data_IF_353896225287
#
_entry.id   IF_353896225287
#
_cell.length_a   1.000
_cell.length_b   1.000
_cell.length_c   1.000
_cell.angle_alpha   90.00
_cell.angle_beta   90.00
_cell.angle_gamma   90.00
#
_symmetry.space_group_name_H-M   'P 1'
#
loop_
_entity.id
_entity.type
_entity.pdbx_description
1 polymer ?
#
# COMPACT_ATOMS: atom_id res chain seq x y z
N UNK A 1 48.21 -40.20 18.12
CA UNK A 1 46.91 -39.98 17.54
C UNK A 1 46.61 -39.78 16.46
N UNK A 2 46.34 -40.76 15.56
CA UNK A 2 45.88 -39.94 14.41
C UNK A 2 44.51 -39.64 14.33
N UNK A 3 43.82 -38.81 13.83
CA UNK A 3 42.93 -38.23 13.51
C UNK A 3 41.75 -38.61 11.96
N UNK A 4 41.27 -39.16 11.89
CA UNK A 4 40.10 -39.17 10.57
C UNK A 4 39.23 -37.81 10.60
N UNK A 5 39.17 -37.53 9.43
CA UNK A 5 37.77 -36.40 8.86
C UNK A 5 37.30 -37.13 7.37
N UNK A 6 36.05 -36.55 8.13
CA UNK A 6 35.27 -37.02 6.86
C UNK A 6 34.52 -35.90 5.82
N UNK A 7 34.61 -35.66 4.69
CA UNK A 7 34.11 -34.77 4.01
C UNK A 7 33.20 -35.29 2.81
N UNK A 8 31.33 -35.18 3.10
CA UNK A 8 30.78 -35.98 1.98
C UNK A 8 31.20 -37.42 2.23
N UNK A 9 31.46 -38.39 1.24
CA UNK A 9 31.24 -39.52 0.92
C UNK A 9 33.04 -40.10 1.34
N UNK A 10 33.82 -39.14 1.48
CA UNK A 10 35.30 -39.01 1.31
C UNK A 10 35.69 -39.65 2.96
N UNK A 11 36.62 -40.85 2.81
CA UNK A 11 37.24 -40.47 4.60
C UNK A 11 38.83 -40.22 4.60
N UNK A 12 39.38 -39.44 5.18
CA UNK A 12 40.72 -39.31 5.32
C UNK A 12 41.54 -39.66 6.54
N UNK A 13 42.85 -40.06 6.46
CA UNK A 13 43.14 -39.84 7.83
C UNK A 13 44.22 -38.99 7.89
N UNK A 14 45.01 -37.88 9.01
CA UNK A 14 46.30 -37.21 9.11
C UNK A 14 46.50 -37.68 10.50
N UNK A 15 47.88 -37.79 10.30
CA UNK A 15 48.70 -38.04 11.72
C UNK A 15 49.64 -36.65 11.45
N UNK A 16 50.22 -36.32 12.72
CA UNK A 16 50.35 -34.78 12.90
C UNK A 16 51.53 -34.32 11.92
N UNK A 17 51.12 -33.00 12.04
CA UNK A 17 51.85 -32.15 11.24
C UNK A 17 53.23 -31.70 11.02
N UNK A 18 54.11 -32.09 10.30
CA UNK A 18 55.70 -32.12 10.32
C UNK A 18 56.38 -32.09 9.35
N UNK A 19 55.57 -31.41 8.01
CA UNK A 19 56.41 -30.63 6.90
C UNK A 19 55.99 -30.16 6.52
N UNK A 20 56.23 -28.63 5.85
CA UNK A 20 55.28 -27.96 4.96
C UNK A 20 54.95 -28.22 3.42
N UNK A 21 55.69 -29.61 2.88
CA UNK A 21 55.39 -30.00 1.57
C UNK A 21 54.10 -30.77 1.50
N UNK A 22 53.76 -31.31 2.61
CA UNK A 22 52.67 -32.35 2.18
C UNK A 22 51.22 -31.45 1.79
N UNK A 23 51.41 -30.12 2.77
CA UNK A 23 50.13 -29.27 2.21
C UNK A 23 49.94 -29.19 1.00
N UNK A 24 51.45 -28.71 0.67
CA UNK A 24 51.18 -28.34 -1.06
C UNK A 24 51.01 -29.70 -2.13
N UNK A 25 50.93 -30.55 -1.60
CA UNK A 25 50.54 -32.00 -2.24
C UNK A 25 48.79 -31.84 -1.91
N UNK A 26 48.21 -31.77 -1.29
CA UNK A 26 47.10 -31.79 -0.86
C UNK A 26 46.07 -30.30 -1.58
N UNK A 27 46.84 -29.49 -1.85
CA UNK A 27 46.57 -28.31 -2.35
C UNK A 27 46.59 -28.06 -4.03
N UNK A 28 47.39 -29.21 -4.64
CA UNK A 28 47.67 -29.45 -5.78
C UNK A 28 46.71 -30.59 -6.38
N UNK A 29 46.18 -31.28 -6.01
CA UNK A 29 45.70 -32.35 -5.95
C UNK A 29 43.95 -31.89 -5.84
N UNK A 30 43.65 -30.64 -5.12
CA UNK A 30 42.20 -30.07 -5.08
C UNK A 30 41.95 -29.44 -6.42
N UNK A 31 43.03 -28.54 -6.69
CA UNK A 31 43.10 -27.69 -7.83
C UNK A 31 42.84 -28.79 -8.81
N UNK A 32 43.42 -29.94 -8.83
CA UNK A 32 43.36 -30.87 -10.36
C UNK A 32 41.58 -31.17 -10.21
N UNK A 33 41.00 -31.39 -8.91
CA UNK A 33 39.68 -31.69 -8.84
C UNK A 33 38.89 -30.86 -9.80
N UNK A 34 39.06 -29.83 -9.09
CA UNK A 34 38.54 -28.19 -9.88
C UNK A 34 38.50 -27.68 -10.96
N UNK A 35 39.91 -28.19 -11.90
CA UNK A 35 39.74 -28.14 -12.93
C UNK A 35 39.47 -29.27 -14.30
N UNK A 36 39.46 -30.21 -13.54
CA UNK A 36 38.58 -31.90 -14.31
C UNK A 36 37.10 -31.39 -13.95
N UNK A 37 36.44 -30.45 -13.07
CA UNK A 37 35.39 -30.59 -12.99
C UNK A 37 34.61 -29.52 -13.62
N UNK A 38 35.33 -28.60 -14.50
CA UNK A 38 35.41 -27.84 -15.89
C UNK A 38 35.19 -28.20 -16.91
N UNK A 39 34.80 -29.75 -16.87
CA UNK A 39 34.00 -30.28 -18.54
C UNK A 39 32.89 -31.20 -18.45
N UNK A 40 31.75 -30.78 -17.27
CA UNK A 40 30.95 -31.12 -17.52
C UNK A 40 29.43 -30.40 -17.50
N UNK A 41 29.15 -29.94 -18.73
CA UNK A 41 27.88 -29.46 -18.99
C UNK A 41 28.32 -28.07 -19.24
N UNK A 42 27.34 -27.55 -20.11
CA UNK A 42 27.54 -25.81 -20.67
C UNK A 42 26.76 -25.02 -19.30
N UNK A 43 27.36 -23.95 -19.05
CA UNK A 43 26.60 -23.42 -17.97
C UNK A 43 24.90 -23.23 -18.72
N UNK A 44 24.35 -23.72 -17.20
CA UNK A 44 22.54 -23.43 -17.53
C UNK A 44 22.81 -22.00 -18.02
N UNK A 45 22.10 -21.67 -19.17
CA UNK A 45 21.68 -20.29 -19.65
C UNK A 45 20.22 -20.45 -19.03
N UNK A 46 20.37 -19.33 -17.68
CA UNK A 46 19.49 -18.65 -17.40
C UNK A 46 18.72 -19.60 -16.35
N UNK A 47 19.18 -19.28 -14.90
CA UNK A 47 18.53 -18.91 -13.99
C UNK A 47 17.15 -18.31 -14.45
N UNK A 48 15.79 -19.29 -15.00
CA UNK A 48 14.40 -18.05 -15.04
C UNK A 48 14.74 -16.92 -14.02
N UNK A 49 14.91 -15.90 -14.70
CA UNK A 49 14.98 -14.86 -14.01
C UNK A 49 13.16 -14.50 -13.59
N UNK A 50 13.35 -14.80 -12.25
CA UNK A 50 11.81 -15.19 -11.96
C UNK A 50 10.99 -13.63 -12.17
N UNK A 51 9.90 -14.10 -13.25
CA UNK A 51 9.56 -12.69 -13.61
C UNK A 51 8.57 -12.39 -12.60
N UNK A 52 8.62 -11.15 -12.16
CA UNK A 52 7.44 -10.81 -11.07
C UNK A 52 6.75 -9.54 -11.60
N UNK A 53 5.80 -9.19 -11.61
CA UNK A 53 5.66 -8.20 -11.72
C UNK A 53 5.15 -7.36 -10.17
N UNK A 54 5.55 -6.32 -10.07
CA UNK A 54 5.20 -5.46 -8.90
C UNK A 54 4.74 -4.69 -9.07
N UNK A 55 3.22 -3.89 -8.98
CA UNK A 55 2.64 -2.46 -9.07
C UNK A 55 2.65 -2.09 -7.91
N UNK A 56 3.65 -0.73 -7.97
CA UNK A 56 3.52 0.33 -6.79
C UNK A 56 2.51 1.38 -7.03
N UNK A 57 1.29 1.29 -5.89
CA UNK A 57 0.03 2.35 -6.17
C UNK A 57 0.23 2.97 -4.68
N UNK A 58 1.24 4.19 -5.46
CA UNK A 58 0.87 5.89 -4.36
C UNK A 58 -0.36 6.23 -4.83
N UNK A 59 -0.97 6.69 -3.73
CA UNK A 59 -2.08 7.27 -3.43
C UNK A 59 -1.48 8.81 -2.73
N UNK A 60 -2.85 10.15 -2.52
CA UNK A 60 -2.62 10.68 -1.95
C UNK A 60 -4.10 11.24 -1.76
N UNK A 61 -4.03 11.14 -0.23
CA UNK A 61 -5.30 11.48 0.29
C UNK A 61 -5.76 13.29 0.91
N UNK A 62 -6.21 14.02 0.12
CA UNK A 62 -6.07 15.36 0.11
C UNK A 62 -7.38 15.49 1.08
N UNK A 63 -6.88 15.26 2.78
CA UNK A 63 -7.41 15.91 3.57
C UNK A 63 -7.91 17.06 4.08
N UNK A 64 -6.73 17.61 4.26
CA UNK A 64 -6.38 19.43 4.50
C UNK A 64 -7.61 19.42 5.65
N UNK A 65 -8.45 20.71 5.06
CA UNK A 65 -9.37 21.10 6.40
C UNK A 65 -10.53 20.26 6.51
N UNK A 66 -10.92 19.36 5.32
CA UNK A 66 -12.07 18.30 5.91
C UNK A 66 -11.55 17.45 6.89
N UNK A 67 -10.60 16.86 7.09
CA UNK A 67 -10.28 16.34 7.95
C UNK A 67 -10.39 16.31 9.30
N UNK A 68 -10.49 17.90 9.05
CA UNK A 68 -10.65 18.87 10.78
C UNK A 68 -12.29 18.70 11.03
N UNK A 69 -13.15 18.29 10.50
CA UNK A 69 -14.19 18.64 10.40
C UNK A 69 -14.88 17.24 10.35
N UNK A 70 -14.54 16.04 9.61
CA UNK A 70 -15.28 15.18 9.84
C UNK A 70 -14.10 13.91 11.00
N UNK A 71 -13.23 13.41 10.41
CA UNK A 71 -12.47 12.44 11.50
C UNK A 71 -11.67 12.90 12.88
N UNK A 72 -11.10 14.15 12.60
CA UNK A 72 -10.78 15.01 13.63
C UNK A 72 -11.42 15.64 14.44
N UNK A 73 -12.95 15.63 14.03
CA UNK A 73 -14.42 16.74 14.85
C UNK A 73 -13.96 16.28 16.27
N UNK A 74 -13.91 17.62 16.62
CA UNK A 74 -13.89 17.40 18.35
C UNK A 74 -13.97 19.28 18.45
N UNK A 75 -15.06 19.10 19.55
CA UNK A 75 -15.50 20.82 20.59
C UNK A 75 -14.25 21.72 20.77
N UNK A 76 -12.98 20.81 20.48
CA UNK A 76 -11.98 22.16 21.21
C UNK A 76 -10.55 22.36 19.97
N UNK A 77 -11.32 21.91 18.63
CA UNK A 77 -10.25 22.31 17.68
C UNK A 77 -10.28 23.71 17.41
N UNK A 78 -9.32 23.78 17.27
CA UNK A 78 -8.76 25.26 17.47
C UNK A 78 -8.00 25.90 15.86
N UNK A 79 -8.00 27.56 15.62
CA UNK A 79 -7.46 27.76 14.70
C UNK A 79 -6.42 27.27 13.97
N UNK A 80 -5.66 26.97 15.14
CA UNK A 80 -3.98 26.35 15.07
C UNK A 80 -4.31 25.29 14.15
N UNK A 81 -5.49 24.13 14.68
CA UNK A 81 -5.81 23.05 14.21
C UNK A 81 -6.20 22.67 12.29
N UNK A 82 -6.98 23.81 12.33
CA UNK A 82 -7.45 24.36 10.77
C UNK A 82 -6.15 24.96 9.84
N UNK A 83 -5.24 25.65 10.61
CA UNK A 83 -4.32 26.36 9.97
C UNK A 83 -3.42 25.09 9.44
N UNK A 84 -3.45 24.20 10.13
CA UNK A 84 -2.34 22.89 9.83
C UNK A 84 -3.08 22.00 8.47
N UNK A 85 -4.51 21.91 8.34
CA UNK A 85 -5.14 22.00 7.22
C UNK A 85 -4.88 22.72 5.91
N UNK A 86 -5.12 24.27 6.08
CA UNK A 86 -4.86 25.23 5.43
C UNK A 86 -3.31 25.00 4.93
N UNK A 87 -2.03 24.44 5.45
CA UNK A 87 -1.10 24.17 5.03
C UNK A 87 -1.07 22.93 4.48
N UNK A 88 -1.71 21.77 4.56
CA UNK A 88 -1.85 20.90 3.87
C UNK A 88 -2.58 21.15 2.60
N UNK A 89 -3.41 22.47 2.30
CA UNK A 89 -3.61 22.84 0.60
C UNK A 89 -2.39 23.20 0.02
N UNK A 90 -2.02 24.68 1.06
CA UNK A 90 -1.61 25.58 0.60
C UNK A 90 -0.02 25.53 0.08
N UNK A 91 0.34 24.30 1.15
CA UNK A 91 1.66 24.26 0.76
C UNK A 91 2.19 22.45 0.44
N UNK A 92 1.43 21.80 1.36
CA UNK A 92 1.57 20.20 1.01
C UNK A 92 1.31 19.54 -0.28
N UNK A 93 0.02 20.33 -0.70
CA UNK A 93 -0.57 19.40 -2.39
C UNK A 93 1.05 19.96 -3.47
N UNK A 94 1.36 21.43 -3.11
CA UNK A 94 2.18 21.74 -4.47
C UNK A 94 3.81 21.34 -4.17
N UNK A 95 4.45 20.83 -2.91
CA UNK A 95 5.48 20.26 -2.28
C UNK A 95 5.16 18.46 -3.16
N UNK A 96 4.34 17.60 -2.52
CA UNK A 96 4.19 16.26 -3.13
C UNK A 96 3.95 16.42 -4.85
N UNK A 97 3.25 17.96 -5.57
CA UNK A 97 3.28 17.48 -7.18
C UNK A 97 4.94 17.55 -7.52
N UNK A 98 5.60 18.18 -6.69
CA UNK A 98 7.07 18.41 -7.38
C UNK A 98 7.96 17.35 -6.78
N UNK A 99 7.55 16.88 -5.72
CA UNK A 99 8.12 15.57 -5.58
C UNK A 99 8.23 13.90 -6.53
N UNK A 100 7.14 14.32 -7.40
CA UNK A 100 6.24 12.98 -7.90
C UNK A 100 6.49 13.75 -9.42
N UNK A 101 6.66 15.08 -9.92
CA UNK A 101 7.14 15.18 -10.95
C UNK A 101 9.16 14.55 -11.40
N UNK A 102 9.57 14.96 -10.11
CA UNK A 102 10.44 14.35 -10.20
C UNK A 102 11.17 13.45 -10.02
N UNK A 103 10.63 12.56 -9.46
CA UNK A 103 10.87 10.85 -9.64
C UNK A 103 9.91 10.51 -10.92
N UNK A 104 9.05 11.25 -11.81
CA UNK A 104 8.47 10.78 -13.05
C UNK A 104 7.47 10.34 -13.01
N UNK A 105 6.35 10.18 -11.71
CA UNK A 105 5.44 9.34 -11.63
C UNK A 105 4.22 10.39 -11.40
N UNK A 106 4.08 11.40 -11.66
CA UNK A 106 2.65 12.94 -11.72
C UNK A 106 1.62 12.25 -11.95
N UNK A 107 1.10 10.93 -13.68
CA UNK A 107 0.20 10.59 -14.05
C UNK A 107 0.40 9.41 -13.59
N UNK A 108 0.73 9.02 -12.71
CA UNK A 108 0.82 7.38 -12.11
C UNK A 108 0.44 6.79 -10.96
N UNK A 109 -0.51 8.23 -10.36
CA UNK A 109 -0.75 8.11 -8.74
C UNK A 109 -2.21 8.28 -8.89
N UNK A 110 -2.99 8.11 -7.67
CA UNK A 110 -4.40 8.28 -7.67
C UNK A 110 -4.35 9.33 -6.23
N UNK A 111 -5.16 10.36 -6.88
CA UNK A 111 -5.87 11.79 -5.73
C UNK A 111 -6.90 11.35 -5.07
N UNK A 112 -7.40 10.71 -3.68
CA UNK A 112 -8.37 10.65 -2.99
C UNK A 112 -8.62 11.99 -2.57
N UNK A 113 -9.87 12.85 -3.30
CA UNK A 113 -9.60 13.72 -2.43
C UNK A 113 -11.45 14.28 -2.31
N UNK A 114 -11.89 14.79 -1.01
CA UNK A 114 -12.62 15.29 -0.13
C UNK A 114 -13.43 16.28 -0.98
N UNK A 115 -14.67 16.32 -1.25
CA UNK A 115 -15.06 17.30 -2.33
C UNK A 115 -15.28 18.95 -1.86
N UNK A 116 -15.04 18.68 -0.02
CA UNK A 116 -15.07 19.83 0.60
C UNK A 116 -13.47 20.39 0.13
N UNK A 117 -12.14 19.65 0.19
CA UNK A 117 -10.92 19.95 -0.58
C UNK A 117 -10.90 20.90 -1.82
N UNK A 118 -11.33 19.83 -2.62
CA UNK A 118 -11.89 20.27 -4.42
C UNK A 118 -12.28 21.67 -4.05
N UNK A 119 -13.41 22.44 -3.39
CA UNK A 119 -14.25 23.37 -3.28
C UNK A 119 -13.17 24.45 -2.76
N UNK A 120 -12.62 24.14 -1.68
CA UNK A 120 -11.65 24.70 -0.45
C UNK A 120 -10.28 25.52 -1.42
N UNK A 121 -9.67 24.07 -1.95
CA UNK A 121 -8.29 24.71 -2.83
C UNK A 121 -8.43 24.45 -4.03
N UNK A 122 -9.36 25.28 -5.22
CA UNK A 122 -9.38 25.21 -6.34
C UNK A 122 -8.41 25.21 -7.55
N UNK A 123 -7.36 26.33 -6.87
CA UNK A 123 -6.11 25.97 -7.34
C UNK A 123 -5.26 24.97 -7.56
N UNK A 124 -4.96 24.59 -6.39
CA UNK A 124 -4.40 23.39 -6.05
C UNK A 124 -5.06 21.95 -6.58
N UNK A 125 -6.27 21.70 -6.42
CA UNK A 125 -7.22 20.50 -7.11
C UNK A 125 -6.85 20.47 -8.18
N UNK A 126 -7.14 22.18 -9.25
CA UNK A 126 -6.86 22.34 -10.64
C UNK A 126 -5.28 21.86 -11.16
N UNK A 127 -4.29 22.17 -9.68
CA UNK A 127 -2.90 21.83 -10.58
C UNK A 127 -2.67 19.94 -10.26
N UNK A 128 -3.53 19.67 -9.28
CA UNK A 128 -3.71 18.12 -9.68
C UNK A 128 -4.23 17.38 -10.92
N UNK A 129 -5.67 17.81 -11.30
CA UNK A 129 -5.42 17.52 -12.57
C UNK A 129 -5.00 17.51 -13.35
N UNK A 130 -4.17 18.88 -13.57
CA UNK A 130 -3.51 19.48 -14.80
C UNK A 130 -2.07 18.56 -14.69
N UNK A 131 -1.49 17.82 -13.61
CA UNK A 131 -0.63 16.71 -13.34
C UNK A 131 -1.06 15.06 -14.14
N UNK A 132 -2.25 15.12 -14.41
CA UNK A 132 -2.73 13.71 -15.10
C UNK A 132 -2.90 12.61 -14.23
N UNK A 133 -2.50 12.89 -12.69
CA UNK A 133 -3.06 12.01 -11.95
C UNK A 133 -4.52 11.63 -12.20
N UNK A 134 -4.76 10.39 -11.54
CA UNK A 134 -6.41 9.81 -11.58
C UNK A 134 -6.97 10.34 -9.86
N UNK A 135 -8.15 11.05 -10.41
CA UNK A 135 -8.90 11.77 -9.40
C UNK A 135 -9.77 11.26 -8.55
N UNK A 136 -10.25 10.07 -7.33
CA UNK A 136 -10.87 9.53 -6.71
C UNK A 136 -11.90 10.11 -5.74
N UNK A 137 -12.78 9.72 -4.75
CA UNK A 137 -13.58 10.02 -4.09
C UNK A 137 -13.41 9.82 -2.35
N UNK A 138 -13.50 11.34 -1.86
CA UNK A 138 -12.90 10.52 -0.40
C UNK A 138 -14.08 11.21 1.04
N UNK A 139 -15.29 10.77 0.71
CA UNK A 139 -16.17 11.78 1.05
C UNK A 139 -16.00 13.21 0.61
N UNK A 140 -17.49 14.21 1.04
CA UNK A 140 -16.95 15.53 1.23
C UNK A 140 -16.50 16.07 2.71
N UNK A 141 -16.85 16.00 3.17
CA UNK A 141 -15.84 16.50 4.95
C UNK A 141 -15.42 15.53 5.68
N UNK A 142 -14.64 14.43 4.77
CA UNK A 142 -14.07 13.45 5.57
C UNK A 142 -14.92 12.59 6.53
N UNK A 143 -16.19 12.69 6.59
CA UNK A 143 -17.16 12.19 7.34
C UNK A 143 -16.86 10.65 7.68
N UNK A 144 -16.99 9.83 8.82
CA UNK A 144 -16.63 8.83 9.07
C UNK A 144 -18.53 8.03 8.59
N UNK A 145 -18.62 7.23 7.49
CA UNK A 145 -19.24 6.63 6.76
C UNK A 145 -20.11 5.51 7.52
N UNK A 146 -19.78 5.28 8.52
CA UNK A 146 -20.69 4.37 9.15
C UNK A 146 -21.56 5.24 10.61
N UNK A 147 -21.60 6.41 10.61
CA UNK A 147 -22.20 7.27 11.38
C UNK A 147 -23.79 7.80 10.15
N UNK A 148 -23.79 7.38 8.94
CA UNK A 148 -24.32 8.15 7.77
C UNK A 148 -25.16 7.51 7.66
N UNK A 149 -26.52 7.80 7.29
CA UNK A 149 -27.54 7.34 6.72
C UNK A 149 -27.82 7.15 5.46
N UNK A 150 -28.54 6.35 4.79
CA UNK A 150 -28.01 5.95 3.43
C UNK A 150 -28.63 7.12 2.45
N UNK A 151 -29.44 8.14 2.75
CA UNK A 151 -29.84 9.37 2.31
C UNK A 151 -28.71 9.81 2.11
N UNK A 152 -28.07 10.27 3.54
CA UNK A 152 -26.54 11.27 3.71
C UNK A 152 -25.48 11.07 2.18
N UNK A 153 -25.14 9.58 2.85
CA UNK A 153 -24.24 8.99 1.79
C UNK A 153 -24.22 9.12 0.61
N UNK A 154 -25.76 8.71 -0.18
CA UNK A 154 -26.03 8.77 -1.63
C UNK A 154 -25.91 10.72 -2.07
N UNK A 155 -26.64 11.49 -1.53
CA UNK A 155 -26.01 12.70 -1.42
C UNK A 155 -25.09 13.38 -1.48
N UNK A 156 -23.60 12.90 -0.31
CA UNK A 156 -22.42 13.50 -0.78
C UNK A 156 -21.66 12.48 -1.74
N UNK A 157 -21.98 11.02 -2.42
CA UNK A 157 -21.29 10.63 -3.75
C UNK A 157 -21.92 11.48 -4.48
N UNK A 158 -23.01 11.81 -4.87
CA UNK A 158 -23.74 12.12 -6.07
C UNK A 158 -23.04 13.90 -5.92
N UNK A 159 -22.82 14.60 -5.03
CA UNK A 159 -22.20 15.73 -5.25
C UNK A 159 -20.69 15.87 -5.63
N UNK A 160 -20.09 14.67 -4.94
CA UNK A 160 -18.37 14.35 -5.04
C UNK A 160 -18.26 13.85 -6.51
N UNK A 161 -18.99 13.34 -7.24
CA UNK A 161 -19.28 12.64 -8.29
C UNK A 161 -19.13 13.58 -9.24
N UNK A 162 -20.18 15.09 -9.11
CA UNK A 162 -20.77 16.05 -10.30
C UNK A 162 -19.02 16.84 -9.83
N UNK A 163 -18.67 17.11 -9.32
CA UNK A 163 -17.62 17.37 -8.71
C UNK A 163 -16.46 17.54 -9.43
N UNK A 164 -15.96 15.92 -9.11
CA UNK A 164 -14.87 15.62 -9.88
C UNK A 164 -15.00 15.23 -11.69
N UNK A 165 -16.54 15.36 -11.67
CA UNK A 165 -16.93 15.71 -13.29
C UNK A 165 -16.51 16.74 -13.75
N UNK A 166 -17.01 17.89 -13.33
CA UNK A 166 -16.81 18.83 -13.51
C UNK A 166 -15.70 19.50 -13.90
N UNK A 167 -14.44 18.65 -13.04
CA UNK A 167 -13.10 19.13 -12.90
C UNK A 167 -12.29 18.40 -14.03
N UNK A 168 -12.67 17.53 -14.36
CA UNK A 168 -11.70 15.96 -15.28
C UNK A 168 -12.11 15.86 -16.33
N UNK A 169 -13.78 16.02 -16.43
CA UNK A 169 -14.75 15.57 -17.67
C UNK A 169 -14.62 13.73 -17.55
N UNK A 170 -14.17 13.38 -16.57
CA UNK A 170 -14.59 11.91 -16.29
C UNK A 170 -15.16 11.73 -15.05
N UNK A 171 -16.49 10.67 -15.09
CA UNK A 171 -16.60 10.12 -13.94
C UNK A 171 -15.45 9.39 -13.03
N UNK A 172 -15.73 9.81 -11.99
CA UNK A 172 -15.13 8.63 -11.06
C UNK A 172 -15.01 7.76 -10.89
N UNK A 173 -14.35 7.08 -10.83
CA UNK A 173 -14.22 5.45 -11.15
C UNK A 173 -13.87 4.75 -9.12
N UNK A 174 -13.07 5.68 -8.65
CA UNK A 174 -12.85 4.98 -7.42
C UNK A 174 -13.26 5.87 -6.30
N UNK A 175 -12.88 4.84 -5.12
CA UNK A 175 -13.25 5.41 -3.45
C UNK A 175 -12.79 5.22 -2.59
N UNK A 176 -12.70 5.73 -1.61
CA UNK A 176 -11.99 5.53 0.00
C UNK A 176 -12.61 5.96 1.14
N UNK A 177 -13.13 4.83 1.65
CA UNK A 177 -13.83 5.53 3.41
C UNK A 177 -13.20 6.11 3.85
N UNK A 178 -13.65 7.47 4.13
CA UNK A 178 -12.89 8.41 5.98
C UNK A 178 -12.31 7.14 6.53
N UNK A 179 -11.14 7.47 7.08
CA UNK A 179 -10.39 6.60 8.05
C UNK A 179 -10.39 5.07 7.61
N UNK A 180 -10.98 4.67 6.54
CA UNK A 180 -11.14 3.21 5.84
C UNK A 180 -12.71 2.69 6.88
N UNK A 181 -13.30 3.57 7.34
CA UNK A 181 -14.56 3.25 7.99
C UNK A 181 -15.78 3.03 7.33
N UNK A 182 -15.90 2.12 6.43
CA UNK A 182 -16.71 1.81 5.89
C UNK A 182 -17.85 0.69 6.58
N UNK A 183 -19.05 0.78 5.76
CA UNK A 183 -20.64 -0.13 6.31
C UNK A 183 -20.70 -0.89 5.31
N UNK A 184 -21.36 -1.81 5.69
CA UNK A 184 -22.32 -2.59 4.74
C UNK A 184 -23.02 -2.16 3.87
N UNK A 185 -23.73 -0.98 3.95
CA UNK A 185 -24.99 -0.01 3.24
C UNK A 185 -23.84 0.31 2.18
N UNK A 186 -22.56 1.22 2.63
CA UNK A 186 -21.65 2.03 1.68
C UNK A 186 -21.21 0.74 0.70
N UNK A 187 -20.46 -0.19 0.59
CA UNK A 187 -20.28 -1.18 -0.17
C UNK A 187 -21.55 -1.69 -1.01
N UNK A 188 -22.59 -1.75 -0.75
CA UNK A 188 -24.09 -1.99 -1.40
C UNK A 188 -24.33 -0.61 -2.74
N UNK A 189 -24.12 0.64 -2.00
CA UNK A 189 -24.00 1.62 -2.51
C UNK A 189 -23.40 1.74 -2.95
N UNK A 190 -21.93 1.69 -3.61
CA UNK A 190 -20.55 1.67 -4.58
C UNK A 190 -20.79 0.93 -5.44
N UNK A 191 -21.48 -0.52 -5.50
CA UNK A 191 -21.55 -1.73 -6.43
C UNK A 191 -23.01 -0.96 -7.07
N UNK A 192 -24.20 -0.22 -6.65
CA UNK A 192 -25.29 0.38 -7.32
C UNK A 192 -25.06 1.33 -7.86
N UNK A 193 -24.06 2.28 -7.89
CA UNK A 193 -23.15 3.46 -8.15
C UNK A 193 -22.30 3.25 -9.52
N UNK A 194 -22.22 1.86 -9.34
CA UNK A 194 -21.06 1.56 -10.59
C UNK A 194 -19.63 1.85 -10.25
N UNK A 195 -19.52 1.88 -9.13
CA UNK A 195 -17.65 2.02 -8.38
C UNK A 195 -17.10 0.81 -9.52
N UNK A 196 -15.21 1.09 -9.69
CA UNK A 196 -15.18 -0.11 -10.27
C UNK A 196 -14.09 -0.23 -8.91
N UNK A 197 -14.05 0.16 -8.03
CA UNK A 197 -12.73 0.05 -7.09
C UNK A 197 -13.71 1.01 -5.65
N UNK A 198 -12.81 0.18 -4.54
CA UNK A 198 -12.97 0.95 -3.43
C UNK A 198 -11.50 0.31 -3.01
N UNK A 199 -10.68 1.01 -1.49
CA UNK A 199 -9.57 0.60 -1.22
C UNK A 199 -9.49 1.53 0.46
N UNK A 200 -10.50 0.30 1.09
CA UNK A 200 -10.85 0.45 3.11
C UNK A 200 -10.88 -0.21 3.60
N UNK A 201 -10.30 -1.39 2.60
CA UNK A 201 -10.11 -3.07 3.58
C UNK A 201 -9.39 -3.46 3.74
N UNK A 202 -8.43 -4.15 4.87
CA UNK A 202 -7.61 -4.81 4.68
C UNK A 202 -7.82 -6.43 4.82
N UNK A 203 -8.38 -7.22 3.86
CA UNK A 203 -8.66 -8.53 3.91
C UNK A 203 -7.39 -9.37 3.10
N UNK A 204 -6.73 -8.16 2.49
CA UNK A 204 -5.35 -8.82 1.98
C UNK A 204 -4.33 -7.10 2.19
N UNK A 205 -2.96 -7.96 2.01
CA UNK A 205 -2.03 -6.76 2.37
C UNK A 205 -1.14 -6.58 0.86
N UNK A 206 -0.77 -7.33 -0.18
CA UNK A 206 -0.38 -7.00 -1.26
C UNK A 206 -1.07 -7.84 -2.35
N UNK A 207 -2.43 -7.89 -2.36
CA UNK A 207 -3.35 -8.39 -3.39
C UNK A 207 -4.59 -8.06 -3.70
N UNK A 208 -4.96 -7.69 -4.95
CA UNK A 208 -6.37 -6.75 -5.29
C UNK A 208 -7.91 -7.94 -5.03
N UNK A 209 -8.37 -7.81 -4.93
CA UNK A 209 -9.77 -9.39 -4.42
C UNK A 209 -10.91 -8.40 -5.04
N UNK A 210 -12.29 -9.43 -4.97
CA UNK A 210 -13.29 -8.87 -4.97
C UNK A 210 -13.73 -8.58 -3.44
N UNK A 211 -14.04 -7.75 -3.62
CA UNK A 211 -15.07 -6.58 -1.88
C UNK A 211 -15.89 -7.61 -1.62
N UNK A 212 -16.05 -8.04 0.04
CA UNK A 212 -17.57 -8.68 -0.02
C UNK A 212 -18.51 -7.87 0.41
N UNK A 213 -19.52 -8.32 0.65
CA UNK A 213 -20.80 -7.85 1.19
C UNK A 213 -20.45 -7.21 1.82
N UNK A 214 -19.67 -8.18 3.36
CA UNK A 214 -19.85 -8.38 4.89
C UNK A 214 -21.16 -8.85 5.12
N UNK A 215 -21.22 -8.86 6.25
CA UNK A 215 -21.78 -9.32 7.55
C UNK A 215 -22.26 -8.26 8.63
N UNK A 216 -23.67 -8.97 9.06
CA UNK A 216 -23.35 -8.38 10.71
C UNK A 216 -23.11 -9.25 11.42
N UNK A 217 -22.12 -8.76 12.75
CA UNK A 217 -21.47 -9.46 13.65
C UNK A 217 -22.39 -9.90 14.60
N UNK A 218 -22.31 -11.44 15.16
CA UNK A 218 -23.14 -11.35 16.84
C UNK A 218 -21.81 -10.88 17.77
N UNK A 219 -22.16 -10.06 18.17
CA UNK A 219 -21.11 -9.76 19.04
C UNK A 219 -20.96 -10.72 20.39
N UNK A 220 -20.06 -10.46 21.34
CA UNK A 220 -20.32 -11.15 22.55
C UNK A 220 -21.23 -10.20 23.57
N UNK A 221 -22.32 -10.87 24.42
CA UNK A 221 -22.62 -10.19 24.80
C UNK A 221 -22.65 -10.77 26.59
N UNK A 222 -22.37 -10.59 27.07
CA UNK A 222 -21.84 -11.03 28.88
C UNK A 222 -23.29 -11.06 29.81
N UNK A 223 -24.47 -10.74 28.63
CA UNK A 223 -26.18 -10.58 30.14
C UNK A 223 -26.54 -11.83 29.34
N UNK A 224 -25.90 -12.34 28.86
CA UNK A 224 -26.28 -13.74 28.04
C UNK A 224 -25.26 -15.74 28.20
N UNK A 225 -26.61 -16.34 27.55
CA UNK A 225 -25.49 -17.35 27.89
C UNK A 225 -24.32 -17.67 26.38
N UNK A 226 -23.33 -18.01 26.48
CA UNK A 226 -22.06 -18.30 25.88
C UNK A 226 -22.43 -18.76 24.53
N UNK A 227 -22.95 -19.66 24.52
CA UNK A 227 -24.33 -20.49 23.09
C UNK A 227 -24.48 -19.32 22.08
N UNK A 228 -25.09 -18.17 22.74
CA UNK A 228 -25.32 -16.89 21.61
C UNK A 228 -24.33 -16.21 20.66
N UNK A 229 -22.98 -16.36 21.49
CA UNK A 229 -22.14 -15.90 20.26
C UNK A 229 -20.97 -16.36 19.98
N UNK A 230 -20.93 -17.90 20.67
CA UNK A 230 -19.76 -19.08 20.15
C UNK A 230 -20.40 -19.74 18.34
N UNK A 231 -20.67 -19.03 17.59
CA UNK A 231 -21.21 -19.06 16.44
C UNK A 231 -19.65 -18.33 15.31
N UNK A 232 -19.46 -19.12 14.05
CA UNK A 232 -18.71 -18.90 13.27
C UNK A 232 -19.40 -17.62 12.46
N UNK A 233 -18.59 -16.65 11.88
CA UNK A 233 -18.76 -15.72 11.03
C UNK A 233 -19.56 -16.39 9.78
N UNK A 234 -20.49 -15.87 9.33
CA UNK A 234 -20.91 -16.50 8.01
C UNK A 234 -20.12 -16.17 6.67
N UNK A 235 -19.99 -16.65 5.79
CA UNK A 235 -18.99 -16.21 4.93
C UNK A 235 -20.02 -15.54 3.79
N UNK A 236 -19.52 -13.91 3.57
CA UNK A 236 -19.73 -13.06 2.60
C UNK A 236 -20.08 -13.32 1.26
N UNK A 237 -20.92 -12.45 0.46
CA UNK A 237 -21.18 -12.54 -1.16
C UNK A 237 -19.78 -11.55 -1.75
N UNK A 238 -18.77 -12.50 -3.06
CA UNK A 238 -18.61 -11.51 -3.68
C UNK A 238 -18.86 -10.26 -4.35
N UNK A 239 -19.07 -9.37 -4.05
CA UNK A 239 -19.74 -8.15 -5.50
C UNK A 239 -18.55 -8.13 -6.37
N UNK A 240 -19.11 -7.13 -6.69
CA UNK A 240 -18.28 -6.58 -8.31
C UNK A 240 -17.28 -5.69 -8.23
N UNK A 241 -17.09 -5.17 -6.98
CA UNK A 241 -16.04 -4.19 -6.53
C UNK A 241 -15.26 -4.51 -6.23
N UNK A 242 -13.70 -3.94 -7.16
CA UNK A 242 -12.50 -4.94 -6.47
C UNK A 242 -12.29 -4.29 -5.63
N UNK A 243 -11.39 -4.54 -4.30
CA UNK A 243 -10.59 -4.39 -3.43
C UNK A 243 -9.62 -4.03 -3.51
N UNK A 244 -8.86 -2.89 -3.48
CA UNK A 244 -7.21 -2.27 -3.68
C UNK A 244 -7.08 -2.38 -2.09
N UNK A 245 -5.94 -3.50 -1.47
CA UNK A 245 -6.26 -3.34 -0.08
C UNK A 245 -5.51 -2.12 0.27
N UNK A 246 -6.12 -1.58 1.66
CA UNK A 246 -5.40 -0.45 2.02
C UNK A 246 -5.16 -0.81 3.53
N UNK A 247 -4.06 -0.65 4.39
CA UNK A 247 -4.25 -0.69 6.23
C UNK A 247 -3.57 0.67 6.52
N UNK A 248 -3.60 0.62 7.83
CA UNK A 248 -2.57 1.46 8.60
C UNK A 248 -1.38 1.43 8.41
N UNK A 249 -0.47 0.41 8.09
CA UNK A 249 0.88 0.06 8.20
C UNK A 249 1.34 0.57 6.42
N UNK A 250 0.34 1.32 5.50
CA UNK A 250 0.69 1.48 4.09
C UNK A 250 0.82 3.04 4.09
N UNK A 251 0.49 3.50 5.20
CA UNK A 251 0.03 5.03 5.54
C UNK A 251 0.46 5.89 6.66
N UNK A 252 1.01 7.49 5.99
CA UNK A 252 1.97 7.97 6.52
C UNK A 252 1.23 9.28 7.67
N UNK A 253 0.13 9.07 7.75
CA UNK A 253 -0.40 9.99 8.96
C UNK A 253 -0.80 9.32 10.31
N UNK A 254 -0.98 8.08 9.93
CA UNK A 254 -1.45 7.70 11.56
C UNK A 254 -0.06 7.62 12.24
N UNK A 255 1.27 7.54 12.15
CA UNK A 255 1.97 7.18 12.89
C UNK A 255 2.69 9.05 13.13
N UNK A 256 2.32 9.45 12.26
CA UNK A 256 3.95 10.89 11.89
C UNK A 256 2.52 12.51 12.11
N UNK A 257 1.67 12.24 11.94
CA UNK A 257 0.72 13.39 12.29
C UNK A 257 0.32 13.11 13.63
N UNK A 258 0.22 14.47 14.41
CA UNK A 258 -0.25 14.63 15.48
C UNK A 258 -1.75 15.51 15.78
N UNK A 259 -2.51 14.89 16.47
CA UNK A 259 -3.86 15.41 16.56
C UNK A 259 -3.96 15.83 17.94
N UNK A 260 -4.52 16.49 18.67
CA UNK A 260 -4.10 17.15 20.15
C UNK A 260 -5.53 16.36 20.65
N UNK A 261 -6.46 16.58 19.95
CA UNK A 261 -7.69 15.90 20.46
C UNK A 261 -8.31 14.68 20.58
N UNK A 262 -7.62 13.46 19.85
CA UNK A 262 -7.18 12.52 19.28
C UNK A 262 -6.58 11.43 20.38
N UNK A 263 -7.22 10.78 21.35
CA UNK A 263 -6.90 10.15 22.37
C UNK A 263 -5.64 9.40 22.24
N UNK A 264 -5.58 8.19 20.79
CA UNK A 264 -4.71 7.46 20.27
C UNK A 264 -3.96 7.93 19.17
N UNK A 265 -4.23 9.40 19.51
CA UNK A 265 -2.91 10.27 18.17
C UNK A 265 -1.46 9.81 18.97
N UNK A 266 -0.53 9.74 17.78
CA UNK A 266 1.01 9.38 17.21
C UNK A 266 1.11 11.07 17.10
N UNK A 267 2.29 11.16 16.29
CA UNK A 267 2.61 12.54 15.66
C UNK A 267 4.40 12.40 16.16
N UNK A 268 5.17 11.57 16.60
CA UNK A 268 6.13 11.99 16.93
C UNK A 268 7.17 10.92 16.15
N UNK A 269 6.40 9.22 15.90
CA UNK A 269 7.35 8.37 15.28
C UNK A 269 8.15 8.76 14.13
N UNK A 270 9.52 8.54 14.46
CA UNK A 270 10.50 9.25 12.87
C UNK A 270 10.04 8.58 11.38
N UNK A 271 10.36 9.53 10.82
CA UNK A 271 9.99 9.03 8.79
C UNK A 271 11.18 8.24 8.75
N UNK A 272 11.93 7.76 8.90
CA UNK A 272 13.41 7.27 9.10
C UNK A 272 12.57 5.32 9.28
N UNK A 273 11.88 5.59 10.71
CA UNK A 273 11.46 4.89 11.28
C UNK A 273 10.07 4.21 10.17
N UNK A 274 9.46 4.61 9.79
CA UNK A 274 8.55 4.16 8.77
C UNK A 274 8.95 3.86 7.33
N UNK A 275 9.90 4.79 7.03
CA UNK A 275 10.17 4.40 5.48
C UNK A 275 11.30 3.16 5.88
N UNK A 276 11.83 2.54 6.82
CA UNK A 276 12.15 1.36 7.17
C UNK A 276 11.21 0.25 6.84
N UNK A 277 10.24 0.46 7.94
CA UNK A 277 8.95 -0.38 7.85
C UNK A 277 8.34 -0.73 6.30
N UNK A 278 8.34 0.61 5.69
CA UNK A 278 7.60 0.55 4.26
C UNK A 278 9.07 -0.63 3.51
N UNK A 279 10.36 -0.22 3.58
CA UNK A 279 11.25 -1.14 2.90
C UNK A 279 11.19 -2.46 3.28
N UNK A 280 10.95 -3.19 4.68
CA UNK A 280 11.24 -4.12 5.54
C UNK A 280 10.08 -4.85 4.60
N UNK A 281 8.70 -4.25 4.52
CA UNK A 281 7.39 -4.75 3.84
C UNK A 281 7.69 -5.26 2.39
N UNK A 282 8.32 -4.38 1.42
CA UNK A 282 8.50 -4.41 0.33
C UNK A 282 9.40 -5.38 -0.10
N UNK A 283 10.84 -5.29 1.35
CA UNK A 283 11.54 -7.05 0.78
C UNK A 283 11.34 -8.08 1.24
N UNK A 284 10.15 -7.91 1.98
CA UNK A 284 9.59 -9.22 2.18
C UNK A 284 8.84 -10.16 1.35
N UNK A 285 7.69 -9.26 0.70
CA UNK A 285 7.18 -9.31 -0.29
C UNK A 285 7.67 -9.37 -1.54
N UNK A 286 9.14 -9.06 -2.10
CA UNK A 286 9.46 -9.19 -2.94
C UNK A 286 10.75 -10.70 -2.86
N UNK A 287 11.27 -11.15 -1.58
CA UNK A 287 11.74 -12.51 -1.57
C UNK A 287 10.33 -13.65 -1.69
N UNK A 288 9.26 -13.44 -1.14
CA UNK A 288 8.39 -14.43 -0.85
C UNK A 288 7.03 -14.05 -1.63
N UNK A 289 6.67 -13.47 -2.00
CA UNK A 289 5.35 -12.97 -2.51
C UNK A 289 4.65 -13.02 -1.47
N UNK A 290 3.05 -12.88 -2.02
CA UNK A 290 2.09 -12.38 -1.35
C UNK A 290 1.73 -13.72 -0.05
N UNK A 291 2.08 -14.78 -0.24
CA UNK A 291 1.45 -16.05 0.01
C UNK A 291 2.64 -16.64 1.26
N UNK A 292 4.04 -16.41 0.86
CA UNK A 292 5.13 -16.65 1.39
C UNK A 292 5.82 -18.49 0.93
N UNK A 293 5.71 -18.29 -0.57
CA UNK A 293 6.29 -19.53 -1.03
C UNK A 293 7.35 -19.14 -1.55
N UNK A 294 7.65 -17.93 -2.24
CA UNK A 294 8.20 -17.33 -3.25
C UNK A 294 8.09 -16.34 -3.59
N UNK A 295 8.83 -15.96 -4.65
CA UNK A 295 8.56 -14.49 -5.55
C UNK A 295 7.85 -14.89 -6.55
N UNK A 296 6.81 -13.65 -6.41
CA UNK A 296 5.64 -13.41 -6.86
C UNK A 296 4.74 -12.32 -7.57
N UNK A 297 4.29 -12.44 -8.35
CA UNK A 297 3.31 -10.77 -8.77
C UNK A 297 2.63 -10.27 -7.64
N UNK A 298 3.02 -8.92 -7.21
CA UNK A 298 2.19 -8.12 -5.90
C UNK A 298 1.51 -6.55 -6.04
N UNK A 299 0.72 -6.19 -5.43
CA UNK A 299 0.66 -5.02 -5.53
C UNK A 299 1.63 -4.36 -4.18
N UNK A 300 1.97 -2.96 -3.95
CA UNK A 300 2.42 -2.11 -3.17
C UNK A 300 1.69 -1.23 -3.16
N UNK A 301 0.58 -0.97 -2.32
CA UNK A 301 0.11 0.66 -1.90
C UNK A 301 1.05 0.93 -1.00
N UNK A 302 1.09 2.53 -1.42
CA UNK A 302 1.99 3.51 -0.39
C UNK A 302 0.15 5.01 -0.25
N UNK A 303 0.12 5.03 1.29
CA UNK A 303 -0.97 6.30 1.05
C UNK A 303 -0.46 7.53 1.67
N UNK A 304 -0.40 8.17 1.14
CA UNK A 304 -0.21 9.38 1.61
C UNK A 304 -0.44 10.71 2.04
N UNK A 305 -0.45 11.82 2.71
CA UNK A 305 -1.60 12.89 2.88
C UNK A 305 -0.46 14.07 2.45
N UNK A 306 -0.87 15.09 1.88
CA UNK A 306 -0.13 16.68 2.53
C UNK A 306 0.08 17.26 3.27
N UNK A 307 -0.91 16.97 4.14
CA UNK A 307 -0.97 17.18 5.58
C UNK A 307 0.47 16.49 6.56
N UNK A 308 0.86 15.79 6.13
CA UNK A 308 2.06 14.66 6.81
C UNK A 308 3.38 14.63 5.91
N UNK A 309 3.10 13.86 4.75
CA UNK A 309 4.01 14.16 3.53
C UNK A 309 4.51 15.33 3.24
N UNK A 310 3.95 16.43 3.18
CA UNK A 310 4.23 17.95 2.61
C UNK A 310 5.26 18.64 3.90
N UNK A 311 5.17 17.68 5.28
CA UNK A 311 6.41 18.45 6.10
C UNK A 311 7.55 18.31 5.89
N UNK A 312 8.29 19.70 5.67
CA UNK A 312 9.43 19.35 4.99
C UNK A 312 10.78 18.27 5.98
N UNK A 313 10.29 17.77 7.08
CA UNK A 313 11.30 16.73 7.41
C UNK A 313 10.61 15.49 7.00
N UNK A 314 9.47 15.29 6.19
CA UNK A 314 8.82 14.02 5.91
C UNK A 314 8.88 13.96 4.50
N UNK A 315 8.88 15.07 3.55
CA UNK A 315 9.25 15.29 2.22
C UNK A 315 10.09 14.23 1.78
N UNK A 316 11.14 14.58 1.84
CA UNK A 316 12.75 14.23 1.93
C UNK A 316 12.69 12.59 1.91
N UNK A 317 12.22 12.07 2.81
CA UNK A 317 11.74 10.79 3.30
C UNK A 317 11.15 10.02 2.22
N UNK A 318 10.16 10.87 1.76
CA UNK A 318 8.81 10.08 0.72
C UNK A 318 9.53 10.27 -0.89
N UNK A 319 10.72 11.58 -1.24
CA UNK A 319 11.16 11.16 -2.32
C UNK A 319 12.60 9.96 -2.82
N UNK A 320 13.36 9.89 -1.11
CA UNK A 320 13.86 9.27 -1.27
C UNK A 320 13.21 8.03 -1.57
N UNK A 321 11.94 7.45 -0.58
CA UNK A 321 11.50 6.10 -0.81
C UNK A 321 10.76 5.68 -2.22
N UNK A 322 10.56 6.53 -3.38
CA UNK A 322 9.52 6.60 -4.06
C UNK A 322 10.87 6.46 -5.30
N UNK A 323 12.15 6.85 -4.90
CA UNK A 323 13.25 7.09 -6.40
C UNK A 323 13.77 5.26 -5.54
N UNK A 324 13.84 5.13 -4.47
CA UNK A 324 14.43 4.15 -4.12
C UNK A 324 13.72 2.79 -4.76
N UNK A 325 12.49 2.75 -4.58
CA UNK A 325 11.28 2.19 -5.43
C UNK A 325 11.32 1.74 -7.10
N UNK A 326 12.06 3.12 -7.39
CA UNK A 326 11.92 3.15 -9.24
C UNK A 326 13.20 2.52 -9.31
N UNK A 327 14.54 2.81 -8.68
CA UNK A 327 15.75 2.07 -8.87
C UNK A 327 15.80 0.67 -9.00
N UNK A 328 14.59 -0.16 -7.99
CA UNK A 328 14.68 -1.47 -8.54
C UNK A 328 14.28 -2.02 -9.92
N UNK A 329 14.10 -1.16 -11.06
CA UNK A 329 14.31 -1.65 -12.36
C UNK A 329 13.17 -2.19 -12.83
N UNK A 330 13.18 -3.24 -14.24
CA UNK A 330 11.93 -2.94 -14.35
C UNK A 330 10.82 -4.04 -14.38
N UNK A 331 10.88 -4.77 -13.27
CA UNK A 331 10.15 -5.53 -12.83
C UNK A 331 9.18 -4.89 -11.62
N UNK A 332 8.87 -3.37 -11.55
CA UNK A 332 8.39 -2.12 -10.69
C UNK A 332 7.56 -1.86 -11.61
N UNK A 333 6.54 -1.35 -11.39
CA UNK A 333 5.52 -0.65 -12.44
C UNK A 333 4.99 0.30 -11.46
N UNK A 334 4.82 1.78 -11.56
CA UNK A 334 4.13 2.70 -10.83
C UNK A 334 2.46 2.65 -11.61
N UNK A 335 1.63 2.36 -11.09
CA UNK A 335 0.54 2.56 -11.47
C UNK A 335 -0.78 3.43 -10.91
N UNK A 336 -1.30 3.32 -11.45
CA UNK A 336 -2.66 4.66 -10.51
C UNK A 336 -3.79 3.29 -10.49
N UNK A 337 -4.29 3.39 -9.39
CA UNK A 337 -5.52 2.62 -8.86
C UNK A 337 -6.64 1.97 -9.72
N UNK A 338 -7.10 3.22 -10.46
CA UNK A 338 -8.21 2.39 -11.64
C UNK A 338 -7.20 1.53 -12.82
N UNK A 339 -6.23 1.56 -13.26
CA UNK A 339 -5.31 1.03 -14.04
C UNK A 339 -4.92 -0.25 -13.39
N UNK A 340 -4.89 -0.25 -11.53
CA UNK A 340 -4.40 -1.91 -11.10
C UNK A 340 -5.90 -2.38 -11.38
N UNK A 341 -6.92 -2.05 -10.68
CA UNK A 341 -8.13 -2.87 -10.62
C UNK A 341 -8.84 -3.03 -12.07
N UNK A 342 -8.37 -2.04 -13.50
CA UNK A 342 -9.02 -3.00 -14.63
C UNK A 342 -7.88 -3.98 -15.38
N UNK A 343 -7.02 -4.36 -14.83
CA UNK A 343 -5.90 -4.94 -15.44
C UNK A 343 -6.47 -6.41 -14.68
N UNK A 344 -6.80 -6.17 -13.16
CA UNK A 344 -6.99 -7.28 -12.30
C UNK A 344 -8.55 -8.10 -12.91
N UNK A 345 -9.60 -7.00 -13.28
CA UNK A 345 -10.62 -7.79 -13.88
C UNK A 345 -10.57 -8.45 -15.19
N UNK A 346 -9.40 -7.84 -15.76
CA UNK A 346 -9.29 -8.64 -16.94
C UNK A 346 -8.51 -9.70 -17.49
N UNK A 347 -7.61 -10.27 -16.14
CA UNK A 347 -6.76 -11.10 -15.52
C UNK A 347 -8.39 -12.72 -15.05
N UNK A 348 -9.13 -12.04 -14.01
CA UNK A 348 -10.14 -12.97 -13.55
C UNK A 348 -10.50 -13.20 -14.32
N UNK A 349 -11.08 -12.76 -15.42
CA UNK A 349 -11.89 -13.56 -16.17
C UNK A 349 -11.35 -14.35 -17.55
N UNK A 350 -9.87 -14.31 -17.27
CA UNK A 350 -9.10 -15.17 -17.83
C UNK A 350 -8.60 -16.56 -17.29
N UNK A 351 -8.91 -16.82 -16.18
CA UNK A 351 -8.84 -17.67 -15.23
C UNK A 351 -10.42 -18.28 -15.15
N UNK A 352 -10.83 -19.45 -15.36
CA UNK A 352 -12.28 -20.40 -15.31
C UNK A 352 -11.96 -20.58 -13.70
N UNK A 353 -13.56 -20.26 -13.55
CA UNK A 353 -13.54 -20.36 -11.82
C UNK A 353 -13.54 -22.00 -11.63
#
# INVERSE_FOLDING_TARGET
MTKEIQFGDTRMQIDHAGDSSEASTVFQALESELHHSQLLGGIPRGIPEVRRRVKILVSVDFDAVSGWMGTGQHSRNCLSDYSAGIFAGRVGVGRLLKILDRVGISDKVTWFIPGHSMETFPLETKAIVDSGAEIALHGYCHEDCTQLNPQQEQDILDKCIALAESLTGKRPVGFRAPLYRIGHDTISLLERMGFLYDTSLSGHDAQLYHLDSGFPLDVVDYSKSASTWMKPSPQPRKMSVVEIPANWYMEDMTPMQFLPNVTNSHGFVTSEAIEKMWKDRFNWLWNWGPDGSGPGDFVFPLVLHPDTSGMAHVAGTIEGMLQWLKELGPQVEFVTYEKAAREFLLEDKVVPA
#
